data_IF_179777174371
#
_entry.id   IF_179777174371
#
_cell.length_a   1.000
_cell.length_b   1.000
_cell.length_c   1.000
_cell.angle_alpha   90.00
_cell.angle_beta   90.00
_cell.angle_gamma   90.00
#
_symmetry.space_group_name_H-M   'P 1'
#
loop_
_entity.id
_entity.type
_entity.pdbx_description
1 polymer ?
#
# COMPACT_ATOMS: atom_id res chain seq x y z
N UNK A 1 -72.45 -4.84 -61.51
CA UNK A 1 -73.53 -4.20 -60.74
C UNK A 1 -73.62 -4.18 -59.49
N UNK A 2 -73.36 -3.78 -58.47
CA UNK A 2 -73.46 -3.15 -57.07
C UNK A 2 -72.67 -3.38 -56.22
N UNK A 3 -71.82 -2.39 -55.75
CA UNK A 3 -72.25 -1.33 -54.79
C UNK A 3 -71.78 -1.59 -53.40
N UNK A 4 -71.03 -0.83 -52.85
CA UNK A 4 -70.51 -0.18 -51.40
C UNK A 4 -69.54 -1.22 -50.59
N UNK A 5 -69.02 -1.11 -49.66
CA UNK A 5 -68.45 0.18 -48.63
C UNK A 5 -67.83 0.73 -48.32
N UNK A 6 -67.80 1.42 -47.37
CA UNK A 6 -66.69 2.32 -46.94
C UNK A 6 -66.53 1.81 -45.35
N UNK A 7 -65.59 1.48 -44.93
CA UNK A 7 -64.94 1.43 -43.10
C UNK A 7 -63.78 2.08 -43.30
N UNK A 8 -63.75 3.27 -42.63
CA UNK A 8 -62.66 3.98 -42.13
C UNK A 8 -62.56 3.14 -40.02
N UNK A 9 -60.96 3.20 -40.06
CA UNK A 9 -60.45 3.76 -38.94
C UNK A 9 -59.12 3.38 -38.93
N UNK A 10 -58.54 4.51 -37.98
CA UNK A 10 -57.16 4.92 -38.29
C UNK A 10 -56.20 4.51 -37.61
N UNK A 11 -55.07 4.42 -37.76
CA UNK A 11 -53.65 4.06 -36.98
C UNK A 11 -52.62 4.44 -37.71
N UNK A 12 -51.84 5.97 -37.00
CA UNK A 12 -51.02 6.25 -36.63
C UNK A 12 -49.72 5.73 -37.13
N UNK A 13 -48.40 5.68 -37.30
CA UNK A 13 -47.32 5.25 -36.97
C UNK A 13 -46.07 6.06 -38.29
N UNK A 14 -45.24 7.00 -37.49
CA UNK A 14 -44.47 7.93 -38.40
C UNK A 14 -42.81 7.07 -38.90
N UNK A 15 -42.69 8.52 -39.94
CA UNK A 15 -41.83 7.85 -41.39
C UNK A 15 -40.33 7.83 -40.20
N UNK A 16 -39.40 7.10 -40.10
CA UNK A 16 -38.42 7.13 -39.83
C UNK A 16 -37.53 6.95 -40.88
N UNK A 17 -36.96 8.45 -41.36
CA UNK A 17 -35.94 8.64 -42.95
C UNK A 17 -34.70 7.20 -41.84
N UNK A 18 -34.34 6.14 -43.14
CA UNK A 18 -33.06 5.64 -42.92
C UNK A 18 -31.79 6.76 -42.65
N UNK A 19 -30.83 6.43 -41.39
CA UNK A 19 -29.48 6.89 -41.60
C UNK A 19 -28.74 5.56 -42.09
N UNK A 20 -27.51 5.18 -43.15
CA UNK A 20 -27.06 4.28 -43.39
C UNK A 20 -25.94 4.19 -41.98
N UNK A 21 -25.62 3.39 -41.45
CA UNK A 21 -24.75 3.79 -40.20
C UNK A 21 -23.67 2.63 -40.94
N UNK A 22 -22.27 3.31 -41.59
CA UNK A 22 -21.39 2.37 -41.72
C UNK A 22 -20.77 1.15 -40.69
N UNK A 23 -20.19 0.34 -41.69
CA UNK A 23 -19.89 -0.99 -40.92
C UNK A 23 -19.11 -0.89 -39.79
N UNK A 24 -19.60 -2.17 -38.76
CA UNK A 24 -19.05 -2.24 -37.61
C UNK A 24 -17.32 -1.97 -37.41
N UNK A 25 -17.17 -1.70 -36.76
CA UNK A 25 -16.01 -2.03 -35.62
C UNK A 25 -15.95 -2.89 -34.81
N UNK A 26 -15.77 -4.04 -35.06
CA UNK A 26 -15.62 -5.26 -33.67
C UNK A 26 -15.16 -4.48 -32.63
N UNK A 27 -16.31 -4.12 -31.70
CA UNK A 27 -16.08 -3.55 -30.17
C UNK A 27 -15.22 -5.15 -29.73
N UNK A 28 -13.79 -4.67 -29.05
CA UNK A 28 -12.96 -5.93 -27.98
C UNK A 28 -14.36 -5.67 -27.04
N UNK A 29 -14.82 -6.75 -26.28
CA UNK A 29 -15.30 -6.44 -24.96
C UNK A 29 -14.96 -6.17 -24.10
N UNK A 30 -15.05 -4.47 -23.77
CA UNK A 30 -14.65 -3.66 -23.16
C UNK A 30 -14.55 -4.55 -21.70
N UNK A 31 -13.83 -5.08 -20.99
CA UNK A 31 -13.59 -5.45 -19.24
C UNK A 31 -14.08 -4.05 -18.99
N UNK A 32 -14.93 -3.86 -17.80
CA UNK A 32 -15.12 -2.93 -17.36
C UNK A 32 -14.04 -1.98 -16.37
N UNK A 33 -12.71 -1.29 -16.37
CA UNK A 33 -11.55 -0.98 -16.02
C UNK A 33 -12.61 0.09 -15.40
N UNK A 34 -12.91 -0.62 -13.63
CA UNK A 34 -13.19 0.47 -12.78
C UNK A 34 -12.51 1.26 -12.79
N UNK A 35 -13.06 2.79 -12.92
CA UNK A 35 -12.59 4.01 -12.57
C UNK A 35 -12.09 3.62 -11.21
N UNK A 36 -10.62 3.91 -10.87
CA UNK A 36 -9.76 4.08 -9.69
C UNK A 36 -10.39 5.33 -9.24
N UNK A 37 -10.65 4.65 -8.22
CA UNK A 37 -11.12 5.73 -6.65
C UNK A 37 -9.66 6.34 -6.31
N UNK A 38 -8.78 7.18 -6.94
CA UNK A 38 -8.11 8.21 -7.42
C UNK A 38 -7.76 9.73 -7.43
N UNK A 39 -8.08 10.08 -6.56
CA UNK A 39 -8.34 11.89 -6.47
C UNK A 39 -6.59 11.95 -6.82
N UNK A 40 -6.33 12.19 -7.99
CA UNK A 40 -4.74 12.60 -8.54
C UNK A 40 -4.75 14.07 -8.69
N UNK A 41 -4.63 14.86 -7.89
CA UNK A 41 -4.14 16.22 -8.18
C UNK A 41 -2.77 16.19 -8.39
N UNK A 42 -2.67 16.75 -9.97
CA UNK A 42 -1.37 16.97 -10.47
C UNK A 42 0.48 16.58 -9.75
N UNK A 43 0.73 15.11 -9.63
CA UNK A 43 2.08 15.20 -9.28
C UNK A 43 3.28 15.94 -9.84
N UNK A 44 2.68 16.82 -11.20
CA UNK A 44 3.67 17.39 -11.71
C UNK A 44 4.12 18.64 -11.22
N UNK A 45 3.18 19.43 -10.65
CA UNK A 45 3.01 20.44 -10.49
C UNK A 45 3.60 21.10 -9.01
N UNK A 46 3.82 22.05 -8.13
CA UNK A 46 4.35 22.98 -6.97
C UNK A 46 3.32 21.40 -6.03
N UNK A 47 2.01 21.82 -6.21
CA UNK A 47 1.37 20.79 -4.98
C UNK A 47 1.24 19.47 -5.79
N UNK A 48 0.98 18.32 -4.95
CA UNK A 48 0.69 17.36 -4.95
C UNK A 48 -0.51 16.54 -4.32
N UNK A 49 -1.47 15.66 -4.27
CA UNK A 49 -2.19 14.88 -3.62
C UNK A 49 -2.87 13.50 -4.45
N UNK A 50 -2.15 12.21 -3.89
CA UNK A 50 -3.13 11.18 -4.47
C UNK A 50 -3.27 10.51 -3.48
N UNK A 51 -4.69 10.15 -3.46
CA UNK A 51 -5.31 9.07 -2.57
C UNK A 51 -5.46 7.79 -3.05
N UNK A 52 -5.65 6.92 -2.62
CA UNK A 52 -5.95 5.41 -3.29
C UNK A 52 -7.12 5.33 -2.27
N UNK A 53 -8.23 4.23 -2.89
CA UNK A 53 -9.22 3.95 -2.18
C UNK A 53 -9.01 2.38 -2.19
N UNK A 54 -9.94 1.14 -1.26
CA UNK A 54 -9.70 0.03 -1.56
C UNK A 54 -8.30 -0.71 -0.96
N UNK A 55 -7.72 0.35 -0.08
CA UNK A 55 -6.17 -0.65 0.44
C UNK A 55 -6.66 -1.31 1.21
N UNK A 56 -5.95 -3.02 1.21
CA UNK A 56 -6.69 -3.44 2.55
C UNK A 56 -5.56 -3.11 3.69
N UNK A 57 -6.06 -3.20 4.87
CA UNK A 57 -5.49 -2.81 6.60
C UNK A 57 -5.34 -4.00 7.20
N UNK A 58 -4.45 -4.83 6.89
CA UNK A 58 -4.17 -6.30 7.30
C UNK A 58 -3.64 -6.06 8.53
N UNK A 59 -4.41 -7.11 9.43
CA UNK A 59 -3.63 -6.91 10.81
C UNK A 59 -2.28 -7.73 11.34
N UNK A 60 -1.34 -7.06 11.80
CA UNK A 60 -0.23 -8.21 12.27
C UNK A 60 0.00 -8.85 13.11
N UNK A 61 -1.06 -8.67 13.80
CA UNK A 61 -1.08 -9.71 15.07
C UNK A 61 -2.15 -10.40 14.63
N UNK A 62 -1.37 -11.99 14.48
CA UNK A 62 -2.25 -13.20 14.24
C UNK A 62 -1.37 -14.68 15.60
N UNK A 63 -2.31 -15.05 15.48
CA UNK A 63 -2.33 -16.06 16.94
C UNK A 63 -1.17 -17.18 16.00
N UNK A 64 -1.06 -17.47 14.68
CA UNK A 64 -0.28 -18.60 13.98
C UNK A 64 1.19 -17.88 13.30
N UNK A 65 1.23 -16.26 13.74
CA UNK A 65 2.29 -15.97 13.12
C UNK A 65 3.65 -16.31 14.56
N UNK A 66 4.71 -16.24 14.47
CA UNK A 66 5.97 -16.18 15.15
C UNK A 66 5.72 -14.44 16.03
N UNK A 67 5.83 -14.98 17.29
CA UNK A 67 5.25 -13.86 18.26
C UNK A 67 3.88 -12.97 18.05
N UNK A 68 3.10 -14.08 17.68
CA UNK A 68 2.07 -13.84 17.53
C UNK A 68 1.90 -12.71 16.17
N UNK A 69 2.56 -12.54 15.84
CA UNK A 69 2.63 -11.36 14.54
C UNK A 69 3.36 -9.86 15.06
N UNK A 70 3.74 -9.84 16.57
CA UNK A 70 4.52 -8.34 17.20
C UNK A 70 5.67 -8.22 16.62
N UNK A 71 6.02 -8.69 15.48
CA UNK A 71 7.31 -8.38 14.83
C UNK A 71 7.23 -8.26 12.91
N UNK A 72 5.95 -8.59 12.32
CA UNK A 72 5.23 -8.89 11.55
C UNK A 72 4.92 -7.60 10.88
N UNK A 73 5.24 -5.98 11.12
CA UNK A 73 4.74 -5.24 10.66
C UNK A 73 5.47 -4.72 9.33
N UNK A 74 6.35 -5.36 8.83
CA UNK A 74 7.14 -5.42 7.71
C UNK A 74 5.89 -6.32 6.55
N UNK A 75 6.14 -7.49 6.48
CA UNK A 75 5.59 -8.68 6.16
C UNK A 75 3.87 -7.95 6.13
N UNK A 76 3.23 -7.35 6.44
CA UNK A 76 1.98 -6.83 6.54
C UNK A 76 1.87 -5.72 5.44
N UNK A 77 2.51 -4.86 5.64
CA UNK A 77 2.51 -3.66 5.35
C UNK A 77 3.12 -3.82 3.76
N UNK A 78 3.81 -5.17 3.27
CA UNK A 78 3.61 -5.29 1.84
C UNK A 78 2.70 -6.51 1.41
N UNK A 79 2.08 -6.88 2.40
CA UNK A 79 0.72 -7.84 2.16
C UNK A 79 -0.04 -6.67 1.40
N UNK A 80 -0.64 -5.76 2.33
CA UNK A 80 -1.77 -4.67 2.11
C UNK A 80 -1.12 -4.31 0.10
N UNK A 81 0.00 -4.05 0.28
CA UNK A 81 0.54 -3.30 -1.14
C UNK A 81 0.44 -4.41 -2.51
N UNK A 82 0.86 -5.56 -2.00
CA UNK A 82 0.85 -6.72 -2.95
C UNK A 82 -0.94 -7.17 -3.29
N UNK A 83 -1.82 -6.90 -2.26
CA UNK A 83 -3.47 -7.34 -2.45
C UNK A 83 -3.76 -6.08 -3.30
N UNK A 84 -3.61 -5.13 -3.38
CA UNK A 84 -4.13 -3.95 -3.80
C UNK A 84 -3.49 -4.14 -5.52
N UNK A 85 -2.26 -4.35 -5.68
CA UNK A 85 -1.76 -4.71 -7.42
C UNK A 85 -2.34 -5.87 -7.73
N UNK A 86 -2.79 -7.20 -6.94
CA UNK A 86 -3.35 -8.29 -7.50
C UNK A 86 -4.46 -7.69 -7.56
N UNK A 87 -5.35 -6.97 -7.09
CA UNK A 87 -6.85 -6.94 -7.00
C UNK A 87 -7.32 -5.63 -7.73
N UNK A 88 -6.26 -4.68 -7.96
CA UNK A 88 -6.75 -3.09 -8.58
C UNK A 88 -5.59 -3.13 -10.31
N UNK A 89 -4.39 -4.16 -9.99
CA UNK A 89 -3.79 -4.08 -11.33
C UNK A 89 -3.83 -5.60 -12.14
N UNK A 90 -4.15 -6.72 -11.22
CA UNK A 90 -4.62 -7.99 -11.97
C UNK A 90 -3.28 -9.00 -11.83
N UNK A 91 -2.24 -8.22 -11.00
CA UNK A 91 -1.27 -8.79 -10.98
C UNK A 91 -1.25 -10.31 -10.16
N UNK A 92 -1.06 -11.42 -11.44
CA UNK A 92 -0.82 -12.80 -10.78
C UNK A 92 -0.09 -13.23 -9.66
N UNK A 93 0.08 -13.24 -8.41
CA UNK A 93 1.04 -13.76 -7.03
C UNK A 93 0.40 -14.78 -6.56
N UNK A 94 1.05 -15.71 -6.35
CA UNK A 94 0.72 -17.10 -5.89
C UNK A 94 2.21 -17.58 -4.82
N UNK A 95 2.00 -17.96 -3.63
CA UNK A 95 2.94 -18.46 -2.49
C UNK A 95 3.95 -19.67 -3.32
N UNK A 96 3.12 -20.40 -3.71
CA UNK A 96 4.02 -21.34 -4.72
C UNK A 96 3.47 -21.51 -6.08
N UNK A 97 4.29 -21.79 -7.53
CA UNK A 97 3.63 -21.68 -8.92
C UNK A 97 2.25 -22.75 -9.02
N UNK A 98 1.79 -23.59 -8.65
CA UNK A 98 0.36 -23.76 -8.63
C UNK A 98 -0.47 -23.85 -7.38
N UNK A 99 -0.23 -22.72 -6.48
CA UNK A 99 -0.79 -22.44 -5.46
C UNK A 99 -2.35 -21.17 -5.89
N UNK A 100 -3.00 -20.86 -4.70
CA UNK A 100 -4.13 -19.97 -5.40
C UNK A 100 -3.65 -19.00 -5.43
N UNK A 101 -4.29 -17.96 -5.76
CA UNK A 101 -3.50 -16.38 -6.31
C UNK A 101 -4.23 -15.65 -4.93
N UNK A 102 -3.34 -14.51 -4.77
CA UNK A 102 -3.57 -13.76 -3.19
C UNK A 102 -5.14 -13.28 -3.07
N UNK A 103 -5.56 -12.82 -4.70
CA UNK A 103 -6.60 -12.19 -4.72
C UNK A 103 -8.11 -13.10 -4.73
N UNK A 104 -7.72 -14.76 -4.45
CA UNK A 104 -8.86 -15.31 -4.23
C UNK A 104 -9.52 -15.28 -2.73
N UNK A 105 -8.55 -14.92 -2.22
CA UNK A 105 -8.84 -14.91 -0.67
C UNK A 105 -9.30 -12.84 0.11
N UNK A 106 -10.57 -12.90 0.31
CA UNK A 106 -11.04 -11.81 0.94
C UNK A 106 -10.04 -11.66 2.19
N UNK A 107 -9.30 -10.82 2.46
CA UNK A 107 -8.72 -10.10 3.98
C UNK A 107 -9.83 -9.43 5.34
N UNK A 108 -10.74 -9.39 4.25
CA UNK A 108 -11.77 -8.84 4.79
C UNK A 108 -13.11 -9.58 5.33
N UNK A 109 -13.11 -10.68 5.26
CA UNK A 109 -13.56 -11.90 5.20
C UNK A 109 -13.40 -13.22 6.48
N UNK A 110 -13.96 -13.07 7.48
CA UNK A 110 -13.39 -13.89 8.31
C UNK A 110 -13.20 -15.75 8.53
N UNK A 111 -13.49 -15.82 7.21
CA UNK A 111 -13.00 -17.22 6.50
C UNK A 111 -11.65 -17.18 6.06
N UNK A 112 -11.30 -16.22 5.65
CA UNK A 112 -10.40 -16.15 5.02
C UNK A 112 -8.95 -15.51 5.72
N UNK A 113 -9.37 -15.65 7.13
CA UNK A 113 -8.23 -15.33 7.83
C UNK A 113 -6.91 -15.66 7.77
N UNK A 114 -7.20 -17.26 7.87
CA UNK A 114 -5.83 -18.22 7.55
C UNK A 114 -4.84 -18.03 6.50
N UNK A 115 -5.70 -17.51 5.79
CA UNK A 115 -4.87 -17.78 4.18
C UNK A 115 -4.01 -16.21 4.19
N UNK A 116 -4.77 -15.15 4.67
CA UNK A 116 -3.74 -13.88 4.77
C UNK A 116 -3.13 -14.42 6.10
N UNK A 117 -3.02 -14.47 7.17
CA UNK A 117 -1.99 -15.39 8.10
C UNK A 117 -1.29 -15.38 7.20
N UNK A 118 -1.55 -16.90 6.73
CA UNK A 118 0.06 -17.92 5.74
C UNK A 118 0.81 -16.90 4.55
N UNK A 119 -0.16 -16.01 4.34
CA UNK A 119 0.16 -14.82 3.38
C UNK A 119 1.54 -13.80 3.81
N UNK A 120 1.19 -13.49 4.89
CA UNK A 120 1.72 -12.87 6.16
C UNK A 120 3.12 -13.42 6.49
N UNK A 121 2.86 -14.85 7.19
CA UNK A 121 4.03 -15.70 7.55
C UNK A 121 4.50 -15.92 6.47
N UNK A 122 4.45 -16.15 5.22
CA UNK A 122 4.97 -16.82 3.65
C UNK A 122 5.96 -15.66 3.79
N UNK A 123 5.54 -14.30 3.65
CA UNK A 123 6.16 -12.73 3.10
C UNK A 123 7.28 -12.96 4.24
N UNK A 124 7.16 -13.24 5.41
CA UNK A 124 8.01 -12.70 6.42
C UNK A 124 9.42 -13.98 6.45
N UNK A 125 8.95 -15.38 6.20
CA UNK A 125 10.21 -15.84 5.72
C UNK A 125 11.08 -15.61 4.62
N UNK A 126 10.34 -15.25 3.44
CA UNK A 126 10.82 -14.56 2.51
C UNK A 126 11.96 -13.09 2.55
N UNK A 127 11.12 -12.57 3.63
CA UNK A 127 12.00 -11.21 3.98
C UNK A 127 13.49 -11.38 4.98
N UNK A 128 13.41 -12.79 5.12
CA UNK A 128 14.66 -13.37 6.27
C UNK A 128 14.44 -13.55 7.36
N UNK A 129 12.76 -13.29 7.51
CA UNK A 129 12.90 -13.32 9.37
C UNK A 129 13.16 -15.31 9.46
N UNK A 130 14.06 -15.33 10.61
CA UNK A 130 14.09 -16.75 10.71
C UNK A 130 13.23 -17.17 12.00
N UNK A 131 13.44 -18.18 12.70
CA UNK A 131 12.83 -18.90 13.76
C UNK A 131 12.47 -18.36 14.91
N UNK A 132 13.46 -17.01 15.10
CA UNK A 132 13.14 -16.17 16.30
C UNK A 132 13.83 -14.64 16.03
N UNK A 133 12.76 -13.86 15.08
CA UNK A 133 13.11 -12.52 14.55
C UNK A 133 12.38 -11.11 15.18
N UNK A 134 13.49 -10.77 14.89
CA UNK A 134 13.16 -8.77 15.82
C UNK A 134 12.18 -8.35 14.71
N UNK A 135 12.02 -8.50 13.31
CA UNK A 135 11.19 -8.15 12.33
C UNK A 135 11.98 -8.18 10.87
N UNK A 136 11.44 -7.47 9.69
CA UNK A 136 12.01 -7.72 8.21
C UNK A 136 12.82 -6.60 8.44
N UNK A 137 14.24 -6.61 7.08
CA UNK A 137 14.57 -5.08 6.70
C UNK A 137 13.65 -4.78 5.35
N UNK A 138 14.17 -3.60 5.19
CA UNK A 138 13.33 -3.00 3.61
C UNK A 138 14.16 -3.78 2.40
N UNK A 139 15.16 -4.36 2.31
CA UNK A 139 15.70 -5.23 1.26
C UNK A 139 14.81 -6.76 1.49
N UNK A 140 14.96 -6.97 2.56
CA UNK A 140 14.10 -8.81 2.70
C UNK A 140 12.73 -8.53 1.96
N UNK A 141 12.09 -6.88 2.83
CA UNK A 141 10.11 -7.05 1.63
C UNK A 141 10.49 -6.91 0.48
N UNK A 142 11.49 -6.12 0.41
CA UNK A 142 11.66 -6.20 -1.39
C UNK A 142 12.39 -7.46 -1.94
N UNK A 143 12.54 -8.54 -1.29
CA UNK A 143 13.28 -9.34 -1.83
C UNK A 143 11.59 -10.53 -1.59
N UNK A 144 10.73 -10.67 -0.86
CA UNK A 144 9.66 -11.37 -0.66
C UNK A 144 8.71 -10.60 -1.63
N UNK A 145 9.09 -9.57 -2.33
CA UNK A 145 7.92 -9.52 -3.59
C UNK A 145 8.49 -10.23 -4.59
N UNK A 146 9.73 -9.72 -4.25
CA UNK A 146 10.04 -10.32 -5.84
C UNK A 146 10.04 -12.07 -6.17
N UNK A 147 9.83 -12.68 -5.29
CA UNK A 147 9.70 -14.23 -4.82
C UNK A 147 8.10 -14.72 -4.94
N UNK A 148 7.49 -13.26 -4.61
CA UNK A 148 5.88 -13.79 -4.77
C UNK A 148 5.58 -13.46 -6.52
N UNK A 149 6.63 -12.52 -7.14
CA UNK A 149 5.94 -12.39 -8.47
C UNK A 149 7.03 -12.93 -9.13
N UNK A 150 7.53 -13.94 -8.99
CA UNK A 150 8.50 -14.94 -10.12
C UNK A 150 7.57 -15.58 -11.18
N UNK A 151 5.97 -15.34 -11.05
CA UNK A 151 5.06 -16.63 -11.76
C UNK A 151 5.08 -15.14 -12.62
N UNK A 152 4.13 -13.99 -11.93
CA UNK A 152 3.61 -12.72 -13.06
C UNK A 152 4.86 -12.16 -14.05
N UNK A 153 6.26 -12.31 -13.88
CA UNK A 153 7.71 -11.85 -14.51
C UNK A 153 7.63 -13.09 -15.55
N UNK A 154 7.60 -14.54 -15.27
CA UNK A 154 7.12 -15.45 -16.37
C UNK A 154 6.16 -15.62 -17.53
N UNK A 155 4.99 -14.48 -16.98
CA UNK A 155 4.39 -14.67 -18.07
C UNK A 155 4.02 -13.30 -18.64
N UNK A 156 5.17 -12.33 -18.63
CA UNK A 156 5.56 -11.16 -19.23
C UNK A 156 5.11 -9.69 -18.42
N UNK A 157 4.96 -9.89 -17.47
CA UNK A 157 4.35 -9.13 -16.45
C UNK A 157 5.79 -8.26 -16.22
N UNK A 158 5.88 -6.87 -16.41
CA UNK A 158 6.66 -5.79 -15.77
C UNK A 158 6.56 -5.82 -14.83
N UNK A 159 7.26 -5.65 -13.53
CA UNK A 159 7.59 -5.69 -12.00
C UNK A 159 8.52 -5.35 -11.84
N UNK A 160 8.58 -4.08 -10.95
CA UNK A 160 9.50 -2.89 -10.67
C UNK A 160 9.19 -2.82 -9.03
N UNK A 161 10.67 -2.54 -8.50
CA UNK A 161 10.48 -2.24 -6.88
C UNK A 161 12.01 -1.35 -6.49
N UNK A 162 11.72 -0.74 -5.56
CA UNK A 162 12.48 0.30 -5.63
C UNK A 162 12.63 0.62 -3.61
N UNK A 163 13.29 1.51 -3.03
CA UNK A 163 12.97 2.06 -2.14
C UNK A 163 13.84 4.02 -1.97
N UNK A 164 13.21 4.60 -1.45
CA UNK A 164 13.53 5.85 -1.05
C UNK A 164 13.70 6.49 0.09
N UNK A 165 15.25 7.08 0.32
CA UNK A 165 15.57 7.38 1.19
C UNK A 165 15.12 8.63 1.89
N UNK A 166 14.69 9.01 3.33
CA UNK A 166 14.43 10.43 3.61
C UNK A 166 15.45 11.06 3.85
N UNK A 167 16.62 10.87 4.17
CA UNK A 167 17.52 11.19 4.47
C UNK A 167 18.12 12.82 3.82
N UNK A 168 18.08 13.98 4.05
CA UNK A 168 18.40 15.25 3.16
C UNK A 168 17.08 14.91 1.79
N UNK A 169 16.48 14.45 1.71
CA UNK A 169 15.63 14.78 0.84
C UNK A 169 14.55 15.49 0.75
N UNK A 170 14.32 16.39 0.35
CA UNK A 170 13.65 17.72 0.47
C UNK A 170 12.27 17.32 -0.31
N UNK A 171 12.76 16.36 -1.29
CA UNK A 171 11.16 16.44 -2.23
C UNK A 171 10.27 15.16 -1.54
N UNK A 172 11.23 14.64 -0.61
CA UNK A 172 10.36 13.11 -0.41
C UNK A 172 8.79 13.28 -0.39
N UNK A 173 8.09 13.81 0.14
CA UNK A 173 6.71 14.33 -0.16
C UNK A 173 5.85 13.97 -1.51
N UNK A 174 7.06 14.76 -2.43
CA UNK A 174 7.06 14.40 -3.66
C UNK A 174 7.64 12.95 -4.45
N UNK A 175 8.69 12.39 -4.21
CA UNK A 175 8.91 11.02 -4.58
C UNK A 175 7.69 9.76 -3.97
N UNK A 176 7.00 10.13 -2.63
CA UNK A 176 6.00 9.59 -2.76
C UNK A 176 4.88 9.40 -3.11
N UNK A 177 4.49 11.01 -3.63
CA UNK A 177 3.11 10.83 -4.30
C UNK A 177 3.27 10.54 -5.60
N UNK A 178 4.54 10.41 -6.67
CA UNK A 178 4.30 9.78 -7.81
C UNK A 178 4.84 8.73 -7.73
N UNK A 179 4.82 7.59 -6.58
CA UNK A 179 4.74 6.18 -6.44
C UNK A 179 3.43 5.51 -5.87
N UNK A 180 3.09 6.58 -5.28
CA UNK A 180 1.59 6.23 -4.38
C UNK A 180 0.73 6.02 -5.80
N UNK A 181 0.70 7.42 -7.09
CA UNK A 181 0.06 6.79 -7.75
C UNK A 181 -0.08 4.90 -8.40
N UNK A 182 0.59 4.29 -8.34
CA UNK A 182 0.82 2.90 -8.78
C UNK A 182 0.20 1.74 -7.59
N UNK A 183 0.83 1.64 -6.63
CA UNK A 183 -0.03 1.00 -5.31
C UNK A 183 0.21 1.60 -4.63
N UNK A 184 -0.42 1.52 -2.94
CA UNK A 184 0.23 1.61 -1.78
C UNK A 184 1.64 1.51 -1.45
N UNK A 185 2.17 2.52 -0.57
CA UNK A 185 3.85 2.58 -0.68
C UNK A 185 4.09 1.89 1.45
N UNK A 186 5.25 0.74 1.33
CA UNK A 186 5.40 0.48 2.94
C UNK A 186 6.59 1.64 2.83
N UNK A 187 5.97 2.29 4.33
CA UNK A 187 6.79 3.26 4.90
C UNK A 187 7.51 2.56 5.98
N UNK A 188 8.60 3.04 6.31
CA UNK A 188 9.21 2.82 7.61
C UNK A 188 10.05 3.99 8.55
N UNK A 189 9.65 4.27 10.15
CA UNK A 189 10.01 4.85 10.38
C UNK A 189 10.56 4.22 11.50
N UNK A 190 11.74 5.33 12.03
CA UNK A 190 12.58 4.50 13.39
C UNK A 190 12.00 5.10 14.50
N UNK A 191 11.51 4.81 15.74
CA UNK A 191 11.61 5.20 16.83
C UNK A 191 12.91 5.03 17.71
N UNK A 192 12.88 6.95 18.27
CA UNK A 192 13.97 7.35 18.78
C UNK A 192 13.56 7.90 19.94
N UNK A 193 15.07 8.04 20.93
CA UNK A 193 14.73 8.66 22.37
C UNK A 193 15.26 9.59 22.06
N UNK A 194 15.08 10.83 22.74
CA UNK A 194 15.90 12.20 23.16
C UNK A 194 16.94 12.07 24.37
N UNK A 195 17.98 12.13 24.13
CA UNK A 195 18.89 12.05 25.00
C UNK A 195 19.46 13.21 25.52
N UNK A 196 19.40 13.75 27.06
CA UNK A 196 20.71 14.76 27.93
C UNK A 196 21.45 15.89 27.15
N UNK A 197 22.14 15.39 26.13
CA UNK A 197 22.81 16.03 24.87
C UNK A 197 22.18 16.25 23.59
N UNK A 198 20.95 16.10 23.67
CA UNK A 198 20.10 16.46 22.55
C UNK A 198 20.62 15.88 21.70
N UNK A 199 20.96 14.61 21.60
CA UNK A 199 21.07 13.07 20.74
C UNK A 199 19.90 12.60 20.89
N UNK A 200 19.31 11.52 19.33
CA UNK A 200 18.73 10.84 19.67
C UNK A 200 19.40 9.19 18.70
N UNK A 201 18.96 8.38 20.12
CA UNK A 201 18.83 6.81 20.05
C UNK A 201 17.96 6.30 19.37
N UNK A 202 18.04 4.97 18.50
CA UNK A 202 17.27 4.76 17.99
C UNK A 202 17.02 3.47 18.84
N UNK A 203 16.08 3.43 19.05
CA UNK A 203 15.24 2.01 19.83
C UNK A 203 14.85 0.64 19.13
N UNK A 204 14.11 1.43 18.34
CA UNK A 204 13.59 0.54 16.97
C UNK A 204 12.76 0.75 15.91
N UNK A 205 11.98 0.49 15.53
CA UNK A 205 11.43 0.58 13.86
C UNK A 205 10.17 0.55 13.83
N UNK A 206 8.98 0.50 12.88
CA UNK A 206 7.70 -0.21 12.48
C UNK A 206 7.64 0.41 11.13
N UNK A 207 6.83 -0.73 10.31
CA UNK A 207 6.32 -0.40 9.21
C UNK A 207 4.90 -0.02 8.96
N UNK A 208 4.63 0.92 8.06
CA UNK A 208 3.09 0.88 7.75
C UNK A 208 2.56 1.22 6.43
N UNK A 209 1.62 1.35 6.04
CA UNK A 209 0.85 1.09 4.64
C UNK A 209 0.85 2.57 4.54
N UNK A 210 1.26 3.47 3.42
CA UNK A 210 0.93 4.81 2.95
C UNK A 210 -0.26 4.77 1.73
N UNK A 211 -1.41 5.07 1.97
CA UNK A 211 -2.62 5.09 1.21
C UNK A 211 -2.75 6.50 0.55
N UNK A 212 -2.79 7.44 1.36
CA UNK A 212 -2.91 8.79 0.74
C UNK A 212 -1.82 9.78 0.88
N UNK A 213 -1.20 10.69 0.54
CA UNK A 213 0.08 12.05 0.35
C UNK A 213 -1.11 13.12 -0.02
N UNK A 214 -0.20 14.27 0.35
CA UNK A 214 -0.67 15.43 -0.23
C UNK A 214 0.20 16.67 0.45
N UNK A 215 0.63 17.38 -0.22
CA UNK A 215 1.50 18.54 -0.24
C UNK A 215 2.17 19.36 -0.71
N UNK A 216 2.71 20.67 -0.19
CA UNK A 216 3.33 21.60 -1.78
C UNK A 216 5.06 21.02 -1.76
N UNK A 217 5.59 21.35 -2.74
CA UNK A 217 7.23 20.84 -3.18
C UNK A 217 7.88 22.09 -2.40
N UNK A 218 8.71 21.91 -1.53
CA UNK A 218 9.47 22.63 -0.20
C UNK A 218 8.88 23.27 0.47
N UNK A 219 7.90 22.71 0.64
CA UNK A 219 7.45 23.61 2.09
C UNK A 219 7.89 22.87 3.63
N UNK A 220 8.70 21.65 3.55
CA UNK A 220 8.51 20.68 4.76
C UNK A 220 7.74 20.47 5.24
N UNK A 221 6.60 20.34 4.92
CA UNK A 221 5.35 19.42 5.33
C UNK A 221 4.78 18.49 4.20
N UNK A 222 4.04 17.48 5.16
CA UNK A 222 3.36 16.36 3.88
C UNK A 222 2.50 16.28 4.79
N UNK A 223 1.05 15.81 4.47
CA UNK A 223 0.21 15.31 4.87
C UNK A 223 0.04 13.98 4.48
N UNK A 224 -0.30 12.89 5.76
CA UNK A 224 -0.31 11.28 4.90
C UNK A 224 -1.62 11.03 5.68
N UNK A 225 -2.21 9.72 4.93
CA UNK A 225 -3.15 8.42 5.51
C UNK A 225 -2.56 7.42 5.23
N UNK A 226 -1.87 6.66 6.54
CA UNK A 226 -1.71 5.88 6.87
C UNK A 226 -2.53 4.51 7.49
N UNK A 227 -2.63 3.27 6.97
CA UNK A 227 -2.86 2.11 7.59
C UNK A 227 -1.84 1.95 8.42
N UNK A 228 -2.17 1.26 9.90
CA UNK A 228 -0.90 0.81 10.55
C UNK A 228 -1.40 -0.49 11.26
N UNK A 229 -0.84 -1.20 10.61
CA UNK A 229 -0.66 -2.92 10.61
C UNK A 229 -0.85 -3.30 12.69
N UNK A 230 -0.14 -2.17 13.02
CA UNK A 230 -0.21 -2.49 14.31
C UNK A 230 -1.36 -2.12 15.26
N UNK A 231 -2.33 -1.42 14.98
CA UNK A 231 -3.48 -0.95 15.49
C UNK A 231 -4.87 -0.71 15.08
N UNK A 232 -5.40 -1.06 15.90
CA UNK A 232 -6.78 -1.24 15.70
C UNK A 232 -7.76 -0.94 17.27
N UNK A 233 -8.97 -0.53 17.11
CA UNK A 233 -9.37 -0.56 18.34
C UNK A 233 -10.39 -1.43 19.33
N UNK A 234 -10.27 -2.78 18.52
CA UNK A 234 -10.28 -3.40 18.99
C UNK A 234 -8.98 -4.48 19.70
N UNK A 235 -8.19 -4.12 19.31
CA UNK A 235 -6.65 -4.67 20.24
C UNK A 235 -6.92 -4.79 21.59
N UNK A 236 -6.20 -5.93 22.21
CA UNK A 236 -6.56 -6.32 23.56
C UNK A 236 -7.75 -6.50 24.21
N UNK A 237 -8.85 -6.68 23.42
CA UNK A 237 -10.19 -7.60 23.38
C UNK A 237 -10.00 -8.75 23.26
N UNK A 238 -10.35 -9.54 23.93
CA UNK A 238 -10.40 -11.33 23.55
C UNK A 238 -10.65 -11.57 22.35
N UNK A 239 -9.98 -12.61 21.88
CA UNK A 239 -9.81 -12.90 20.34
C UNK A 239 -9.93 -12.14 19.16
N UNK A 240 -9.05 -10.81 19.25
CA UNK A 240 -8.73 -9.98 18.36
C UNK A 240 -7.64 -10.46 17.83
N UNK A 241 -7.04 -11.39 17.79
CA UNK A 241 -5.68 -12.15 17.18
C UNK A 241 -6.31 -13.47 16.26
N UNK A 242 -7.26 -13.39 15.88
CA UNK A 242 -7.95 -15.10 15.60
C UNK A 242 -9.13 -14.09 14.54
N UNK A 243 -9.21 -13.25 14.51
CA UNK A 243 -10.04 -12.55 13.26
C UNK A 243 -9.30 -10.68 12.51
N UNK A 244 -10.08 -10.67 11.66
CA UNK A 244 -9.60 -8.94 11.08
C UNK A 244 -9.92 -8.45 11.47
N UNK A 245 -9.41 -7.03 12.18
CA UNK A 245 -9.79 -5.77 12.89
C UNK A 245 -10.09 -5.25 11.56
N UNK A 246 -11.00 -4.05 11.90
CA UNK A 246 -11.81 -3.06 11.10
C UNK A 246 -10.59 -1.67 10.62
N UNK A 247 -10.74 -1.67 9.18
CA UNK A 247 -9.72 -0.95 8.59
C UNK A 247 -9.79 0.58 9.49
N UNK A 248 -8.31 1.38 9.70
CA UNK A 248 -8.44 2.41 10.24
C UNK A 248 -7.19 3.25 9.20
N UNK A 249 -8.32 4.23 8.85
CA UNK A 249 -7.42 5.73 8.68
C UNK A 249 -6.75 6.20 9.53
N UNK A 250 -5.80 6.69 9.76
CA UNK A 250 -4.78 7.35 10.32
C UNK A 250 -4.07 8.37 9.51
N UNK A 251 -4.43 9.58 10.17
CA UNK A 251 -4.17 11.19 9.31
C UNK A 251 -2.90 11.59 10.08
N UNK A 252 -1.89 11.56 9.48
CA UNK A 252 -0.67 12.03 9.67
C UNK A 252 0.16 13.52 9.27
N UNK A 253 0.92 13.91 9.78
CA UNK A 253 1.80 15.33 8.72
C UNK A 253 3.17 14.99 9.16
N UNK A 254 3.56 14.60 8.10
CA UNK A 254 5.33 15.25 8.10
C UNK A 254 5.64 16.31 8.26
N UNK A 255 6.94 16.34 9.18
CA UNK A 255 7.46 17.36 9.12
C UNK A 255 9.03 17.39 9.02
N UNK A 256 10.27 18.31 7.74
CA UNK A 256 11.09 18.58 7.72
C UNK A 256 11.95 18.67 8.90
N UNK A 257 12.56 17.84 9.49
CA UNK A 257 13.73 17.75 10.75
C UNK A 257 15.15 17.94 11.00
N UNK A 258 16.51 18.80 11.17
CA UNK A 258 17.29 18.02 11.29
C UNK A 258 17.64 17.81 12.70
N UNK A 259 18.14 16.51 12.72
CA UNK A 259 18.61 15.82 14.39
C UNK A 259 20.07 15.55 14.05
N UNK A 260 20.61 15.22 15.19
CA UNK A 260 21.81 14.40 15.51
C UNK A 260 21.41 13.27 16.08
N UNK A 261 21.82 12.20 15.73
CA UNK A 261 21.91 10.53 15.76
C UNK A 261 23.00 10.34 17.08
N UNK A 262 22.95 9.12 17.80
CA UNK A 262 23.65 8.68 18.29
C UNK A 262 23.55 7.26 18.60
N UNK A 263 25.06 5.98 17.97
CA UNK A 263 25.41 5.06 17.85
C UNK A 263 26.38 4.55 18.44
N UNK A 264 26.22 3.65 19.30
CA UNK A 264 27.54 2.98 20.18
C UNK A 264 27.79 1.56 19.02
N UNK A 265 28.94 1.72 19.07
CA UNK A 265 29.49 0.15 18.49
C UNK A 265 29.46 -0.70 19.83
N UNK A 266 28.63 -2.12 19.89
CA UNK A 266 28.56 -2.74 20.82
C UNK A 266 30.28 -3.56 21.53
N UNK A 267 30.96 -3.53 20.05
CA UNK A 267 32.30 -4.39 20.06
C UNK A 267 33.45 -3.48 20.49
N UNK A 268 33.52 -2.47 19.92
CA UNK A 268 34.45 -1.37 20.43
C UNK A 268 34.14 -0.25 21.58
N UNK A 269 32.89 -0.61 21.80
CA UNK A 269 32.41 0.91 22.69
C UNK A 269 32.07 1.91 22.50
N UNK A 270 32.80 2.85 20.76
CA UNK A 270 33.48 3.81 20.38
C UNK A 270 31.44 4.36 19.81
N UNK A 271 31.41 5.55 20.07
CA UNK A 271 30.04 6.38 19.94
C UNK A 271 30.55 7.08 18.96
N UNK A 272 29.52 7.28 17.89
CA UNK A 272 29.41 7.73 16.65
C UNK A 272 28.29 8.53 16.65
N UNK A 273 27.95 10.16 16.32
CA UNK A 273 27.61 10.99 16.12
C UNK A 273 27.33 11.24 14.53
N UNK A 274 25.77 11.19 13.89
CA UNK A 274 26.09 11.43 12.33
C UNK A 274 24.49 12.80 12.73
N UNK A 275 24.62 13.68 12.26
CA UNK A 275 23.81 14.27 11.58
C UNK A 275 22.79 14.27 10.68
N UNK A 276 21.34 14.29 10.61
CA UNK A 276 20.76 13.77 9.69
C UNK A 276 19.56 14.62 9.18
N UNK A 277 19.00 14.85 8.23
CA UNK A 277 17.74 15.86 7.89
C UNK A 277 16.86 14.73 7.75
N UNK A 278 15.89 14.51 8.76
CA UNK A 278 14.86 13.27 8.23
C UNK A 278 13.22 13.89 8.35
N UNK A 279 12.11 13.44 7.78
CA UNK A 279 10.87 13.74 8.50
C UNK A 279 10.11 13.24 9.50
N UNK A 280 9.89 13.76 10.67
CA UNK A 280 9.31 13.72 11.75
C UNK A 280 7.38 13.45 11.38
N UNK A 281 7.23 12.32 12.14
CA UNK A 281 5.52 11.67 12.06
C UNK A 281 4.86 12.60 13.12
N UNK A 282 3.70 13.26 13.25
CA UNK A 282 2.87 13.54 13.94
C UNK A 282 1.76 13.05 13.57
N UNK A 283 1.00 12.42 14.81
CA UNK A 283 -0.81 12.44 14.86
C UNK A 283 -1.09 11.96 15.94
N UNK A 284 -2.29 11.54 16.23
CA UNK A 284 -3.10 11.71 17.38
C UNK A 284 -2.33 9.86 18.42
N UNK A 285 -2.00 9.15 17.28
CA UNK A 285 -1.47 7.49 17.83
C UNK A 285 0.10 8.13 17.81
N UNK A 286 0.59 8.70 17.38
CA UNK A 286 1.99 8.85 17.37
C UNK A 286 2.63 10.12 18.81
N UNK A 287 1.96 9.77 19.63
CA UNK A 287 2.19 10.83 21.07
C UNK A 287 3.26 9.59 21.70
N UNK A 288 4.08 9.28 22.47
CA UNK A 288 4.62 8.64 23.99
C UNK A 288 6.18 8.99 23.89
N UNK A 289 6.93 8.48 24.49
CA UNK A 289 8.40 8.34 24.59
C UNK A 289 9.40 8.42 23.87
N UNK A 290 8.81 8.31 22.41
CA UNK A 290 9.78 7.80 21.45
C UNK A 290 9.12 9.04 20.44
N UNK A 291 10.43 9.54 19.63
CA UNK A 291 9.98 10.70 18.18
C UNK A 291 9.95 9.44 17.17
N UNK A 292 9.36 9.69 16.27
CA UNK A 292 8.84 8.89 15.31
C UNK A 292 9.59 9.29 13.53
N UNK A 293 10.59 9.51 13.62
CA UNK A 293 11.23 9.78 12.46
C UNK A 293 11.22 8.78 11.25
N UNK A 294 10.95 9.33 10.07
CA UNK A 294 10.46 8.29 9.12
C UNK A 294 11.90 8.23 8.16
N UNK A 295 12.12 7.02 8.05
CA UNK A 295 13.70 6.73 7.93
C UNK A 295 13.24 6.21 5.91
N UNK A 296 12.35 5.76 5.22
CA UNK A 296 12.41 5.62 3.98
C UNK A 296 10.99 5.16 3.56
N UNK A 297 10.97 4.43 2.35
CA UNK A 297 9.86 4.16 2.13
C UNK A 297 10.17 2.71 0.79
N UNK A 298 9.08 1.54 0.49
CA UNK A 298 9.86 0.95 -0.40
C UNK A 298 8.46 0.88 -1.62
N UNK A 299 8.29 0.95 -2.54
CA UNK A 299 7.59 0.91 -3.74
C UNK A 299 7.57 0.38 -4.60
N UNK A 300 6.43 -0.57 -5.17
CA UNK A 300 5.66 -1.53 -6.14
C UNK A 300 5.38 -1.29 -7.23
N UNK A 301 5.14 -1.13 -8.77
CA UNK A 301 5.29 -0.93 -9.39
C UNK A 301 4.88 -2.35 -10.81
N UNK A 302 3.97 -2.29 -11.54
CA UNK A 302 3.68 -2.93 -12.23
C UNK A 302 3.15 -2.23 -14.03
N UNK A 303 3.07 -3.74 -14.63
CA UNK A 303 2.64 -3.10 -16.02
C UNK A 303 2.43 -4.70 -16.50
N UNK A 304 0.94 -4.97 -17.20
CA UNK A 304 0.20 -6.03 -17.48
C UNK A 304 1.77 -6.20 -19.20
N UNK A 305 1.92 -7.62 -19.35
CA UNK A 305 2.62 -7.88 -21.12
C UNK A 305 2.20 -6.89 -21.85
N UNK A 306 2.66 -6.75 -22.63
CA UNK A 306 2.17 -5.68 -23.88
C UNK A 306 1.82 -6.62 -24.90
N UNK A 307 0.92 -6.88 -25.28
CA UNK A 307 0.62 -7.65 -26.76
C UNK A 307 0.40 -7.12 -27.59
#
# INVERSE_FOLDING_TARGET
MKRQGIAVLAGVAAVFAGTVLPAGTAAADGLPLQVPCTEQKDVTGTQFAVNLCDVTDADQFRTHLTKEGSVHCGPTSLYNAMYYLGEHKGLPMRVVPNGQLMTEYDPHDPADYDEATTWIGWLGYKAGMGSDPSGSSAAGNRAAFDAATVGAKASGWTVNRGGTGSDGLPEFGLEMAKRLRQAPLQMWYGRYVLNEDNTHTRTGGHAVTVVAAKGDVGSGKVELTLHDPARSDDHKTPGYKDTQSQIRDEKVTLYRVAIRTKSVDEETGVETIKQHTYWRLFGENYTGTTLQYVEAFNWFETAPPVG
#
